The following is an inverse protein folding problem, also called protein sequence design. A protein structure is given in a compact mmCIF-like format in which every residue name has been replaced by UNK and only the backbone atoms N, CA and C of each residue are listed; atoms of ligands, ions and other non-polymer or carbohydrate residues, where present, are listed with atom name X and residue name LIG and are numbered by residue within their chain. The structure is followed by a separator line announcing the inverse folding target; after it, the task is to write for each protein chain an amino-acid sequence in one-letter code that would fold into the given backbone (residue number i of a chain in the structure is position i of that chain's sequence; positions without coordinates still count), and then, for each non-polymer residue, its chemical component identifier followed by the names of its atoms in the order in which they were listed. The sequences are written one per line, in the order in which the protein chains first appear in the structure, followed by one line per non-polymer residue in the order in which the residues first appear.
data_IF_918743585098
#
_entry.id   IF_918743585098
#
_cell.length_a   1.000
_cell.length_b   1.000
_cell.length_c   1.000
_cell.angle_alpha   90.00
_cell.angle_beta   90.00
_cell.angle_gamma   90.00
#
_symmetry.space_group_name_H-M   'P 1'
#
loop_
_entity.id
_entity.type
_entity.pdbx_description
1 polymer ?
#
# COMPACT_ATOMS: atom_id res chain seq x y z
N UNK A 1 2.77 21.81 10.48
CA UNK A 1 3.94 20.65 11.35
C UNK A 1 5.08 20.40 10.35
N UNK A 2 6.14 20.29 11.53
CA UNK A 2 7.81 19.94 10.92
C UNK A 2 7.70 18.50 10.24
N UNK A 3 8.58 18.44 9.27
CA UNK A 3 8.71 16.76 9.01
C UNK A 3 10.26 16.53 10.16
N UNK A 4 10.03 14.67 10.82
CA UNK A 4 10.79 14.51 11.65
C UNK A 4 11.61 13.21 11.02
N UNK A 5 12.62 12.96 11.17
CA UNK A 5 13.65 11.87 10.62
C UNK A 5 14.46 11.25 11.66
N UNK A 6 14.44 9.92 11.32
CA UNK A 6 15.07 8.99 12.45
C UNK A 6 16.23 8.74 11.54
N UNK A 7 17.46 7.73 12.33
CA UNK A 7 18.94 7.55 12.37
C UNK A 7 19.19 6.96 10.73
N UNK A 8 19.91 7.20 10.27
CA UNK A 8 20.87 6.84 9.17
C UNK A 8 19.48 6.41 7.85
N UNK A 9 18.82 7.59 8.19
CA UNK A 9 17.47 8.24 7.28
C UNK A 9 18.63 8.65 5.93
N UNK A 10 18.02 7.93 4.39
CA UNK A 10 18.71 8.35 3.22
C UNK A 10 18.02 9.10 1.89
N UNK A 11 17.72 10.14 1.96
CA UNK A 11 16.95 11.07 1.15
C UNK A 11 17.88 11.34 -0.05
N UNK A 12 17.18 10.91 -1.45
CA UNK A 12 17.67 10.76 -2.56
C UNK A 12 17.72 12.45 -3.23
N UNK A 13 18.37 12.57 -4.44
CA UNK A 13 17.98 13.74 -5.01
C UNK A 13 16.85 14.33 -5.56
N UNK A 14 16.59 15.60 -5.35
CA UNK A 14 14.91 16.39 -5.53
C UNK A 14 13.64 15.65 -4.85
N UNK A 15 13.94 14.71 -3.77
CA UNK A 15 12.99 14.41 -2.88
C UNK A 15 12.25 15.74 -1.89
N UNK A 16 10.63 15.87 -2.10
CA UNK A 16 9.84 16.62 -1.33
C UNK A 16 9.56 16.16 -0.61
N UNK A 17 9.54 16.35 1.09
CA UNK A 17 8.84 15.98 2.02
C UNK A 17 8.30 16.74 3.04
N UNK A 18 7.21 16.88 3.62
CA UNK A 18 6.46 18.01 4.04
C UNK A 18 5.50 17.13 5.11
N UNK A 19 5.55 18.05 6.38
CA UNK A 19 4.69 17.33 7.85
C UNK A 19 4.73 15.97 8.01
N UNK A 20 6.07 15.40 7.80
CA UNK A 20 5.78 13.60 7.63
C UNK A 20 7.18 13.21 8.50
N UNK A 21 6.41 12.00 8.79
CA UNK A 21 7.80 11.33 9.80
C UNK A 21 8.50 10.27 9.08
N UNK A 22 9.79 9.99 8.89
CA UNK A 22 10.25 8.99 8.11
C UNK A 22 11.20 8.70 9.35
N UNK A 23 11.23 7.26 9.22
CA UNK A 23 11.49 6.43 10.72
C UNK A 23 13.13 6.36 10.43
N UNK A 24 13.60 5.63 11.30
CA UNK A 24 15.42 4.76 11.54
C UNK A 24 15.46 4.36 9.87
N UNK A 25 16.74 4.24 9.49
CA UNK A 25 16.98 3.32 8.01
C UNK A 25 16.09 3.88 7.22
N UNK A 26 15.02 4.14 6.92
CA UNK A 26 14.35 4.53 5.31
C UNK A 26 14.79 5.12 4.40
N UNK A 27 14.47 4.85 3.52
CA UNK A 27 15.52 5.24 1.95
C UNK A 27 14.25 5.54 1.21
N UNK A 28 14.17 6.74 0.77
CA UNK A 28 13.98 7.96 0.00
C UNK A 28 14.32 8.23 -1.13
N UNK A 29 14.27 7.23 -2.45
CA UNK A 29 14.41 7.64 -4.08
C UNK A 29 14.06 9.25 -4.18
N UNK A 30 14.98 8.64 -5.62
CA UNK A 30 14.65 10.25 -6.28
C UNK A 30 13.69 10.97 -6.58
N UNK A 31 13.24 12.24 -7.08
CA UNK A 31 11.74 12.94 -7.36
C UNK A 31 10.55 12.68 -6.39
N UNK A 32 10.68 11.85 -5.50
CA UNK A 32 9.88 11.63 -4.35
C UNK A 32 9.14 12.30 -3.99
N UNK A 33 7.84 12.74 -4.09
CA UNK A 33 6.81 13.53 -3.29
C UNK A 33 6.23 12.60 -1.32
N UNK A 34 6.41 12.94 -0.82
CA UNK A 34 5.78 12.32 0.72
C UNK A 34 5.45 13.80 1.35
N UNK A 35 4.03 13.84 1.92
CA UNK A 35 3.14 14.81 2.56
C UNK A 35 2.45 14.32 3.58
N UNK A 36 2.43 14.50 4.53
CA UNK A 36 1.21 14.55 5.87
C UNK A 36 1.21 12.65 6.14
N UNK A 37 2.64 12.31 6.15
CA UNK A 37 2.67 10.87 5.80
C UNK A 37 3.47 9.84 6.86
N UNK A 38 3.49 8.76 7.27
CA UNK A 38 4.73 8.06 7.97
C UNK A 38 4.86 7.43 6.72
N UNK A 39 6.55 6.96 7.36
CA UNK A 39 7.37 5.93 6.35
C UNK A 39 7.93 4.61 7.75
N UNK A 40 8.01 3.60 7.64
CA UNK A 40 8.49 2.79 8.53
C UNK A 40 9.94 2.74 8.58
N UNK A 41 10.66 1.93 9.56
CA UNK A 41 11.88 1.67 9.80
C UNK A 41 12.47 0.71 8.49
N UNK A 42 13.61 0.88 8.21
CA UNK A 42 13.91 -0.05 6.75
C UNK A 42 13.08 -0.14 5.20
N UNK A 43 12.29 0.61 5.49
CA UNK A 43 11.22 0.41 4.98
C UNK A 43 11.90 1.96 3.28
N UNK A 44 11.24 1.62 2.43
CA UNK A 44 11.73 2.13 0.99
C UNK A 44 11.20 2.90 0.16
N UNK A 45 10.81 3.69 -0.38
CA UNK A 45 9.76 4.40 -1.45
C UNK A 45 11.18 5.05 -2.54
N UNK A 46 10.88 3.82 -3.43
CA UNK A 46 11.50 3.96 -4.76
C UNK A 46 11.37 5.38 -5.83
N UNK A 47 12.17 6.05 -6.67
CA UNK A 47 11.71 6.94 -6.99
C UNK A 47 10.57 7.49 -7.87
N UNK A 48 10.65 8.87 -7.70
CA UNK A 48 8.72 9.56 -8.18
C UNK A 48 7.88 8.84 -7.16
N UNK A 49 7.90 8.09 -6.00
CA UNK A 49 6.73 7.50 -5.41
C UNK A 49 5.99 8.61 -4.92
N UNK A 50 4.91 9.06 -5.11
CA UNK A 50 3.84 9.67 -4.17
C UNK A 50 3.32 9.41 -3.20
N UNK A 51 3.58 9.63 -2.02
CA UNK A 51 2.55 9.14 -0.65
C UNK A 51 1.97 10.18 -0.15
N UNK A 52 0.78 10.43 0.09
CA UNK A 52 0.12 11.48 1.11
C UNK A 52 -0.80 11.07 2.21
N UNK A 53 -0.77 11.71 2.98
CA UNK A 53 -2.18 11.24 4.20
C UNK A 53 -1.87 9.56 4.22
N UNK A 54 -1.11 9.40 4.27
CA UNK A 54 -0.48 8.16 4.52
C UNK A 54 0.67 6.95 5.03
N UNK A 55 0.32 5.60 5.79
CA UNK A 55 1.10 5.19 6.52
C UNK A 55 1.82 4.05 6.21
N UNK A 56 3.09 3.81 5.72
CA UNK A 56 3.67 2.96 5.22
C UNK A 56 4.60 2.04 6.38
N UNK A 57 4.44 0.46 7.24
CA UNK A 57 5.00 0.27 8.34
C UNK A 57 6.36 -0.17 7.55
N UNK A 58 6.80 -0.94 9.14
CA UNK A 58 8.17 -1.16 8.71
C UNK A 58 8.66 -2.14 7.87
N UNK A 59 9.91 -2.38 7.05
CA UNK A 59 10.05 -3.32 6.03
C UNK A 59 9.19 -3.59 4.82
N UNK A 60 8.36 -2.37 4.76
CA UNK A 60 7.78 -2.73 3.51
C UNK A 60 8.09 -1.51 1.99
N UNK A 61 7.87 -2.08 1.16
CA UNK A 61 8.28 -1.21 0.04
C UNK A 61 7.62 -0.72 -0.99
N UNK A 62 8.36 -0.03 -1.87
CA UNK A 62 7.47 0.64 -2.99
C UNK A 62 7.88 0.82 -4.24
N UNK A 63 7.41 0.39 -5.43
CA UNK A 63 8.44 0.54 -6.88
C UNK A 63 8.45 2.04 -7.25
N UNK A 64 9.11 2.12 -8.38
CA UNK A 64 9.31 3.73 -9.04
C UNK A 64 7.55 3.95 -9.57
N UNK A 65 7.61 5.68 -9.70
CA UNK A 65 6.50 5.67 -9.89
C UNK A 65 4.43 5.22 -9.08
N UNK A 66 4.90 4.87 -8.09
CA UNK A 66 3.35 4.13 -7.15
C UNK A 66 3.36 5.43 -6.45
N UNK A 67 1.83 5.62 -6.53
CA UNK A 67 0.83 6.43 -5.69
C UNK A 67 0.40 6.25 -4.94
N UNK A 68 -0.04 6.63 -3.37
CA UNK A 68 -0.15 6.00 -2.20
C UNK A 68 -1.06 7.36 -1.70
N UNK A 69 -2.45 6.90 -1.68
CA UNK A 69 -3.27 8.44 -1.21
C UNK A 69 -3.62 7.47 0.13
N UNK A 70 -4.09 8.40 1.36
CA UNK A 70 -5.08 7.76 2.04
C UNK A 70 -5.10 6.42 2.47
N UNK A 71 -4.23 5.38 2.36
CA UNK A 71 -3.95 4.36 2.77
C UNK A 71 -2.97 4.14 4.12
N UNK A 72 -3.27 2.92 4.63
CA UNK A 72 -2.25 2.29 5.78
C UNK A 72 -1.94 0.53 5.39
N UNK A 73 -0.60 0.63 5.11
CA UNK A 73 -0.08 -0.52 4.71
C UNK A 73 0.88 -1.22 5.38
N UNK A 74 0.48 -2.44 6.20
CA UNK A 74 1.69 -2.90 7.07
C UNK A 74 2.65 -3.41 6.56
N UNK A 75 3.28 -3.91 7.57
CA UNK A 75 4.75 -4.41 7.09
C UNK A 75 5.16 -5.51 6.39
N UNK A 76 6.28 -5.53 5.90
CA UNK A 76 6.91 -6.70 5.17
C UNK A 76 6.28 -6.37 3.54
N UNK A 77 5.60 -5.48 3.30
CA UNK A 77 4.39 -5.29 2.16
C UNK A 77 5.86 -5.26 0.79
N UNK A 78 5.34 -6.19 -0.13
CA UNK A 78 5.95 -5.95 -1.51
C UNK A 78 5.24 -5.73 -2.52
N UNK A 79 5.60 -3.83 -2.73
CA UNK A 79 4.58 -2.71 -3.56
C UNK A 79 5.58 -3.10 -5.01
N UNK A 80 5.06 -3.85 -6.03
CA UNK A 80 5.95 -3.09 -7.30
C UNK A 80 5.43 -1.45 -7.95
N UNK A 81 6.18 -1.26 -9.44
CA UNK A 81 5.50 -0.38 -9.79
C UNK A 81 4.46 -0.14 -10.84
N UNK A 82 4.53 1.26 -10.45
CA UNK A 82 3.26 1.95 -11.32
C UNK A 82 2.12 1.65 -11.12
N UNK A 83 1.81 1.54 -9.26
CA UNK A 83 0.80 1.13 -8.94
C UNK A 83 0.12 2.35 -8.37
N UNK A 84 -1.32 2.29 -8.21
CA UNK A 84 -2.06 3.34 -7.69
C UNK A 84 -3.15 2.45 -5.97
N UNK A 85 -2.23 3.13 -5.32
CA UNK A 85 -3.45 2.75 -4.09
C UNK A 85 -4.17 4.08 -3.88
N UNK A 86 -5.69 3.93 -3.58
CA UNK A 86 -6.71 5.02 -3.12
C UNK A 86 -6.87 6.13 -3.54
N UNK A 87 -6.81 6.23 -5.03
CA UNK A 87 -7.41 6.99 -5.89
C UNK A 87 -8.51 7.80 -5.36
N UNK A 88 -8.80 8.99 -5.32
CA UNK A 88 -10.04 9.83 -5.20
C UNK A 88 -11.11 9.26 -6.10
N UNK A 89 -12.74 9.09 -5.58
CA UNK A 89 -13.92 9.12 -5.75
C UNK A 89 -14.31 10.06 -6.16
N UNK A 90 -15.40 10.55 -7.19
CA UNK A 90 -16.10 11.39 -7.25
C UNK A 90 -17.71 11.28 -7.44
N UNK A 91 -18.30 11.65 -6.93
CA UNK A 91 -20.30 11.51 -6.57
C UNK A 91 -20.85 11.82 -8.11
N UNK A 92 -21.09 10.46 -9.12
CA UNK A 92 -21.80 10.44 -10.08
C UNK A 92 -23.34 10.99 -10.12
N UNK A 93 -24.05 11.40 -8.55
CA UNK A 93 -25.11 11.85 -8.49
C UNK A 93 -25.53 12.80 -8.91
N UNK A 94 -24.10 14.06 -8.64
CA UNK A 94 -24.21 15.64 -9.22
C UNK A 94 -24.51 15.61 -10.30
N UNK A 95 -25.07 16.90 -10.53
CA UNK A 95 -24.71 17.15 -12.44
C UNK A 95 -23.40 17.73 -12.92
N UNK A 96 -22.49 17.71 -12.02
CA UNK A 96 -21.24 17.78 -12.70
C UNK A 96 -20.46 16.42 -11.81
N UNK A 97 -19.21 16.01 -12.03
CA UNK A 97 -18.18 15.36 -11.26
C UNK A 97 -17.94 16.09 -10.75
N UNK A 98 -17.46 17.34 -11.26
CA UNK A 98 -16.10 18.05 -10.86
C UNK A 98 -16.66 18.56 -9.99
N UNK A 99 -15.40 18.90 -8.76
CA UNK A 99 -15.47 19.31 -7.70
C UNK A 99 -15.32 20.50 -7.72
N UNK A 100 -15.71 21.95 -8.59
CA UNK A 100 -15.87 23.03 -8.21
C UNK A 100 -16.70 23.51 -7.22
N UNK A 101 -17.95 23.19 -7.29
CA UNK A 101 -18.87 23.44 -6.71
C UNK A 101 -18.32 23.52 -4.82
N UNK A 102 -17.88 23.03 -4.64
CA UNK A 102 -17.33 22.58 -3.29
C UNK A 102 -15.77 22.83 -2.51
N UNK A 103 -15.37 23.37 -3.74
CA UNK A 103 -13.77 23.59 -3.58
C UNK A 103 -13.62 24.97 -3.83
N UNK A 104 -13.42 26.11 -2.71
CA UNK A 104 -13.02 27.61 -3.05
C UNK A 104 -12.07 27.69 -3.83
N UNK A 105 -10.63 26.92 -3.95
CA UNK A 105 -9.87 27.58 -4.56
C UNK A 105 -10.21 27.42 -6.65
N UNK A 106 -11.67 26.57 -7.00
CA UNK A 106 -11.94 27.17 -8.28
C UNK A 106 -12.77 28.56 -8.15
N UNK A 107 -12.99 29.36 -7.30
CA UNK A 107 -13.66 30.53 -7.75
C UNK A 107 -15.54 30.86 -7.51
N UNK A 108 -15.86 29.25 -7.65
CA UNK A 108 -17.33 29.19 -6.96
C UNK A 108 -18.01 29.18 -6.04
N UNK A 109 -17.08 28.56 -4.96
CA UNK A 109 -17.40 28.04 -3.74
C UNK A 109 -16.65 29.24 -2.78
N UNK A 110 -17.38 30.18 -1.88
CA UNK A 110 -16.78 30.99 -0.90
C UNK A 110 -15.65 30.35 0.09
N UNK A 111 -16.06 28.99 0.49
CA UNK A 111 -15.65 28.41 1.18
C UNK A 111 -15.52 26.58 0.98
N UNK A 112 -14.71 25.97 1.77
CA UNK A 112 -14.79 24.44 0.95
C UNK A 112 -15.81 23.87 1.88
N UNK A 113 -16.60 23.34 1.17
CA UNK A 113 -17.71 22.47 1.83
C UNK A 113 -17.56 21.07 1.48
N UNK A 114 -17.89 19.83 2.65
CA UNK A 114 -17.93 18.70 2.16
C UNK A 114 -17.92 17.83 0.96
N UNK A 115 -17.26 18.39 0.08
CA UNK A 115 -16.61 17.16 -0.87
C UNK A 115 -16.03 16.18 -0.47
N UNK A 116 -16.52 14.66 0.11
CA UNK A 116 -16.32 14.02 0.75
C UNK A 116 -15.52 13.07 -0.04
N UNK A 117 -14.15 12.75 -0.67
CA UNK A 117 -13.58 12.26 -1.39
C UNK A 117 -12.43 11.37 -0.89
N UNK A 118 -12.53 11.65 0.95
CA UNK A 118 -10.91 10.66 1.67
C UNK A 118 -11.35 10.09 2.86
N UNK A 119 -12.75 9.72 3.15
CA UNK A 119 -13.45 9.32 4.65
C UNK A 119 -12.88 8.16 4.42
N UNK A 120 -12.90 7.12 3.59
CA UNK A 120 -12.26 5.93 3.71
C UNK A 120 -10.99 5.31 3.46
N UNK A 121 -10.25 5.13 4.55
CA UNK A 121 -8.54 4.78 4.46
C UNK A 121 -8.71 3.51 3.85
N UNK A 122 -7.94 2.63 3.09
CA UNK A 122 -7.72 2.00 2.48
C UNK A 122 -6.67 0.88 3.49
N UNK A 123 -7.21 -0.19 3.65
CA UNK A 123 -6.27 -0.64 4.72
C UNK A 123 -5.54 -2.01 3.99
N UNK A 124 -4.15 -2.23 4.12
CA UNK A 124 -3.45 -3.44 3.39
C UNK A 124 -2.84 -4.05 5.11
N UNK A 125 -3.00 -5.34 4.64
CA UNK A 125 -2.56 -6.07 6.13
C UNK A 125 -0.89 -6.22 5.60
N UNK A 126 -0.28 -7.31 6.96
CA UNK A 126 1.08 -7.09 6.68
C UNK A 126 1.76 -8.31 5.72
N UNK A 127 2.66 -8.26 5.29
CA UNK A 127 3.16 -9.48 4.18
C UNK A 127 2.86 -9.56 2.57
N UNK A 128 1.90 -8.30 2.18
CA UNK A 128 0.87 -8.17 1.25
C UNK A 128 2.17 -8.21 0.10
N UNK A 129 1.85 -8.76 -1.24
CA UNK A 129 2.83 -8.84 -2.50
C UNK A 129 1.08 -7.70 -3.40
N UNK A 130 1.85 -7.22 -4.16
CA UNK A 130 1.01 -6.02 -4.64
C UNK A 130 2.24 -6.13 -6.43
N UNK A 131 1.47 -6.77 -7.36
CA UNK A 131 2.20 -6.64 -9.15
C UNK A 131 2.18 -5.23 -9.46
N UNK A 132 2.78 -4.97 -10.56
CA UNK A 132 3.27 -3.84 -11.48
C UNK A 132 1.89 -3.86 -11.82
N UNK A 133 1.82 -2.35 -12.56
CA UNK A 133 0.27 -1.99 -12.74
C UNK A 133 -0.67 -1.83 -12.39
N UNK A 134 -0.99 -2.26 -11.09
CA UNK A 134 -2.47 -2.89 -10.02
C UNK A 134 -2.65 -1.32 -9.83
N UNK A 135 -4.26 -1.07 -9.75
CA UNK A 135 -4.99 -0.21 -9.21
C UNK A 135 -5.90 -0.91 -8.39
N UNK A 136 -5.82 0.05 -7.03
CA UNK A 136 -6.83 -0.62 -5.88
C UNK A 136 -7.75 0.60 -5.68
N UNK A 137 -8.63 0.63 -5.44
CA UNK A 137 -9.94 1.41 -5.41
C UNK A 137 -9.59 2.04 -4.12
N UNK A 138 -10.33 2.93 -3.84
CA UNK A 138 -10.69 3.22 -1.78
C UNK A 138 -11.68 2.83 -2.05
N UNK A 139 -11.77 2.40 -0.04
CA UNK A 139 -12.15 1.98 1.06
C UNK A 139 -11.95 -0.08 0.81
N UNK A 140 -11.38 -0.54 -0.19
CA UNK A 140 -10.66 -1.82 -0.30
C UNK A 140 -9.92 -1.57 1.20
N UNK A 141 -10.10 -3.50 1.75
CA UNK A 141 -9.51 -3.60 2.57
C UNK A 141 -8.57 -4.95 2.23
N UNK A 142 -7.43 -5.22 2.46
CA UNK A 142 -6.09 -6.03 1.79
C UNK A 142 -5.83 -6.74 2.97
N UNK A 143 -6.30 -8.32 3.04
CA UNK A 143 -5.63 -9.11 4.60
C UNK A 143 -4.41 -9.42 4.37
N UNK A 144 -3.74 -9.52 5.06
CA UNK A 144 -2.28 -10.30 5.47
C UNK A 144 -1.94 -11.51 4.65
N UNK A 145 -1.09 -11.19 4.04
CA UNK A 145 -0.54 -12.10 3.23
C UNK A 145 -1.07 -12.74 1.37
N UNK A 146 -1.92 -11.54 1.29
CA UNK A 146 -2.55 -11.83 0.19
C UNK A 146 -1.67 -11.35 -1.19
N UNK A 147 -1.99 -11.91 -2.17
CA UNK A 147 -0.98 -11.64 -3.67
C UNK A 147 -2.18 -10.76 -4.52
N UNK A 148 -1.81 -9.48 -5.02
CA UNK A 148 -2.64 -8.93 -6.11
C UNK A 148 -2.02 -9.27 -7.60
N UNK A 149 -2.11 -10.09 -8.12
CA UNK A 149 -1.47 -10.23 -9.95
C UNK A 149 -1.56 -8.81 -10.35
N UNK A 150 -0.61 -8.85 -11.10
CA UNK A 150 0.03 -7.33 -12.50
C UNK A 150 -1.07 -6.96 -13.15
N UNK A 151 -1.39 -6.25 -13.73
CA UNK A 151 -2.58 -5.21 -14.07
C UNK A 151 -3.93 -5.29 -13.59
N UNK A 152 -3.87 -5.84 -12.06
CA UNK A 152 -5.14 -5.82 -11.49
C UNK A 152 -5.70 -4.53 -11.02
N UNK A 153 -7.20 -4.83 -11.60
CA UNK A 153 -7.69 -3.51 -10.32
C UNK A 153 -8.88 -4.02 -9.71
N UNK A 154 -8.54 -3.74 -8.50
CA UNK A 154 -9.11 -3.97 -7.36
C UNK A 154 -10.25 -3.49 -6.66
N UNK A 155 -11.51 -3.92 -6.49
CA UNK A 155 -12.77 -2.95 -6.30
C UNK A 155 -13.20 -3.61 -5.01
N UNK A 156 -12.81 -4.85 -4.64
CA UNK A 156 -13.76 -5.15 -3.26
C UNK A 156 -12.74 -5.68 -2.47
N UNK A 157 -13.14 -6.07 -1.43
CA UNK A 157 -12.06 -6.67 -0.55
C UNK A 157 -11.35 -8.12 -0.80
N UNK A 158 -10.24 -8.26 -0.09
CA UNK A 158 -8.89 -9.16 -0.36
C UNK A 158 -9.31 -10.04 1.30
N UNK A 159 -9.65 -11.16 0.73
CA UNK A 159 -9.63 -12.46 2.16
C UNK A 159 -7.84 -12.07 2.43
N UNK A 160 -7.38 -12.46 3.41
CA UNK A 160 -6.29 -12.94 3.93
C UNK A 160 -5.62 -13.99 2.76
N UNK A 161 -4.58 -14.11 2.61
CA UNK A 161 -3.48 -14.79 1.79
C UNK A 161 -4.16 -15.88 0.94
N UNK A 162 -5.53 -14.54 0.07
CA UNK A 162 -6.07 -15.17 -1.03
C UNK A 162 -4.67 -14.36 -2.11
N UNK A 163 -5.44 -14.82 -3.65
CA UNK A 163 -4.48 -14.44 -4.57
C UNK A 163 -5.76 -14.24 -5.81
N UNK A 164 -5.51 -12.96 -5.84
CA UNK A 164 -6.33 -12.02 -6.62
C UNK A 164 -5.57 -11.68 -8.04
N UNK A 165 -7.00 -11.41 -9.39
CA UNK A 165 -6.03 -10.86 -10.30
C UNK A 165 -7.27 -10.60 -11.36
N UNK A 166 -6.99 -10.22 -12.28
CA UNK A 166 -8.09 -9.16 -13.34
C UNK A 166 -8.32 -8.12 -13.33
N UNK A 167 -9.32 -7.58 -14.39
CA UNK A 167 -10.32 -6.06 -14.35
C UNK A 167 -11.40 -6.95 -14.69
N UNK A 168 -12.27 -6.26 -13.21
CA UNK A 168 -12.44 -6.38 -12.06
C UNK A 168 -11.44 -7.56 -11.18
N UNK A 169 -10.79 -7.39 -10.70
CA UNK A 169 -9.77 -8.52 -10.19
C UNK A 169 -10.81 -9.68 -8.85
N UNK A 170 -10.58 -10.57 -9.60
CA UNK A 170 -11.26 -11.67 -8.65
C UNK A 170 -10.47 -12.91 -8.20
N UNK A 171 -10.75 -13.41 -7.18
CA UNK A 171 -10.10 -14.30 -6.30
C UNK A 171 -9.76 -15.35 -7.85
N UNK A 172 -8.27 -16.07 -7.51
CA UNK A 172 -8.36 -17.08 -8.46
C UNK A 172 -7.28 -18.34 -7.85
N UNK A 173 -7.31 -17.96 -6.35
CA UNK A 173 -6.74 -19.04 -5.40
C UNK A 173 -6.23 -18.39 -4.01
N UNK A 174 -5.60 -19.56 -3.17
CA UNK A 174 -4.69 -19.04 -2.18
C UNK A 174 -3.71 -19.37 -1.97
N UNK A 175 -2.67 -18.85 -1.31
CA UNK A 175 -0.94 -18.85 -0.87
C UNK A 175 -0.80 -20.35 -0.14
N UNK A 176 -1.82 -20.62 0.58
CA UNK A 176 -1.26 -22.17 1.52
C UNK A 176 -2.99 -22.59 1.65
N UNK A 177 -3.08 -24.04 2.33
CA UNK A 177 -4.50 -24.76 2.13
C UNK A 177 -5.01 -23.76 3.63
N UNK A 178 -6.03 -24.01 4.32
CA UNK A 178 -6.21 -23.13 4.64
C UNK A 178 -5.99 -23.83 6.38
N UNK A 179 -5.19 -24.96 7.01
CA UNK A 179 -5.06 -25.72 7.63
C UNK A 179 -3.80 -24.87 8.13
N UNK A 180 -3.07 -24.27 7.40
CA UNK A 180 -1.69 -24.00 7.38
C UNK A 180 -2.26 -22.13 7.15
N UNK A 181 -3.11 -21.88 6.71
CA UNK A 181 -4.08 -20.40 6.87
C UNK A 181 -4.22 -20.37 8.37
N UNK A 182 -4.68 -21.08 9.11
CA UNK A 182 -5.49 -21.28 10.28
C UNK A 182 -4.23 -21.05 11.40
N UNK A 183 -2.79 -22.08 11.16
CA UNK A 183 -1.86 -22.02 12.08
C UNK A 183 -1.02 -21.02 11.76
N UNK A 184 -0.99 -19.67 10.76
CA UNK A 184 -0.67 -18.50 11.02
C UNK A 184 -1.16 -17.58 11.64
N UNK A 185 -1.94 -17.73 11.77
CA UNK A 185 -3.33 -16.69 12.73
C UNK A 185 -3.04 -16.89 13.58
N UNK A 186 -3.05 -18.04 14.67
CA UNK A 186 -2.53 -18.48 15.38
C UNK A 186 -1.05 -17.98 16.48
N UNK A 187 -0.38 -18.25 15.24
CA UNK A 187 1.44 -17.78 15.93
C UNK A 187 1.12 -16.09 15.66
N UNK A 188 0.69 -15.52 15.12
CA UNK A 188 0.21 -14.09 14.80
C UNK A 188 -0.54 -13.26 15.97
N UNK A 189 -1.22 -13.95 16.35
CA UNK A 189 -1.91 -13.50 17.72
C UNK A 189 -1.39 -13.44 19.25
N UNK A 190 -0.19 -14.14 18.91
CA UNK A 190 0.48 -14.50 20.05
C UNK A 190 2.11 -13.60 19.92
N UNK A 191 1.76 -12.67 19.37
CA UNK A 191 3.00 -11.18 19.27
C UNK A 191 4.46 -12.22 18.76
N UNK A 192 4.53 -13.24 17.89
CA UNK A 192 5.64 -13.32 17.35
C UNK A 192 5.51 -13.66 15.93
N UNK A 193 5.41 -13.11 15.09
CA UNK A 193 5.00 -13.64 13.54
C UNK A 193 6.47 -13.43 12.88
N UNK A 194 7.79 -12.30 13.61
CA UNK A 194 9.11 -12.43 12.54
C UNK A 194 9.76 -12.97 12.77
N UNK A 195 9.92 -14.02 14.40
CA UNK A 195 11.21 -14.12 14.92
C UNK A 195 10.84 -15.80 14.25
N UNK A 196 9.69 -16.66 14.10
CA UNK A 196 9.69 -17.97 13.47
C UNK A 196 9.99 -17.81 11.89
N UNK A 197 9.42 -16.85 10.80
CA UNK A 197 9.75 -17.25 9.71
C UNK A 197 11.22 -16.93 9.52
N UNK A 198 12.03 -16.10 9.99
CA UNK A 198 12.99 -15.80 9.83
C UNK A 198 14.49 -16.95 10.31
N UNK A 199 13.96 -17.94 11.30
CA UNK A 199 14.21 -18.77 11.57
C UNK A 199 14.05 -20.25 10.52
N UNK A 200 13.17 -20.30 10.40
CA UNK A 200 12.35 -21.13 8.66
C UNK A 200 13.18 -21.00 7.54
N UNK A 201 13.29 -19.58 7.18
CA UNK A 201 13.93 -19.30 6.00
C UNK A 201 15.74 -19.85 5.94
N UNK A 202 16.60 -19.87 7.25
CA UNK A 202 17.44 -20.32 7.86
C UNK A 202 17.87 -21.55 7.28
N UNK A 203 16.56 -22.39 7.35
CA UNK A 203 16.87 -23.62 7.17
C UNK A 203 16.70 -24.53 6.08
N UNK A 204 16.10 -23.88 5.23
CA UNK A 204 16.38 -24.16 3.49
C UNK A 204 15.35 -23.51 2.67
N UNK A 205 15.70 -23.17 1.65
CA UNK A 205 15.07 -22.39 0.16
C UNK A 205 13.93 -23.08 -0.16
N UNK A 206 12.71 -22.85 0.00
CA UNK A 206 12.34 -23.81 -0.46
C UNK A 206 11.52 -23.15 -1.87
N UNK A 207 12.30 -23.12 -2.75
CA UNK A 207 12.05 -23.17 -4.14
C UNK A 207 10.86 -24.11 -4.67
N UNK A 208 9.46 -23.40 -4.82
CA UNK A 208 8.52 -23.89 -4.92
C UNK A 208 8.48 -23.87 -6.78
N UNK A 209 9.59 -24.53 -7.56
CA UNK A 209 9.61 -24.66 -8.85
C UNK A 209 8.27 -25.45 -9.46
N UNK A 210 6.86 -23.90 -9.73
CA UNK A 210 5.75 -24.80 -10.70
C UNK A 210 6.32 -24.66 -11.72
N UNK A 211 6.53 -25.85 -12.44
CA UNK A 211 6.68 -26.38 -13.73
C UNK A 211 5.18 -25.73 -14.67
N UNK A 212 5.29 -24.46 -15.44
CA UNK A 212 4.43 -23.79 -16.20
C UNK A 212 4.39 -25.62 -17.30
N UNK A 213 3.21 -26.10 -16.82
CA UNK A 213 3.16 -26.71 -18.61
C UNK A 213 2.49 -26.69 -19.47
N UNK A 214 3.01 -26.61 -20.68
CA UNK A 214 2.22 -25.52 -21.83
C UNK A 214 1.21 -25.80 -22.14
#
# INVERSE_FOLDING_TARGET
MDNTFGKDVKIYKDAFIRASKIKDHAVIGDDCFITDSTIGEYSTIERRGMIFNSTIENYSYTGYNTVVKYASIGKFCSISWNVSIGGANHDVHHLTTHPFPFISKYGFANENTSYESFNDILKIGNDVWIGSNVCILRGVTIGNGAVIGAGAVVTHDVGPYEIWAGVPAKKIGKRFDDKIIEHLFKCSNRGGVVRPAYRIFKRKPVYVQRKCNP
#
